data_IF_422819528544
#
_entry.id   IF_422819528544
#
_cell.length_a   1.000
_cell.length_b   1.000
_cell.length_c   1.000
_cell.angle_alpha   90.00
_cell.angle_beta   90.00
_cell.angle_gamma   90.00
#
_symmetry.space_group_name_H-M   'P 1'
#
loop_
_entity.id
_entity.type
_entity.pdbx_description
1 polymer ?
#
# COMPACT_ATOMS: atom_id res chain seq x y z
N UNK A 1 -11.66 -12.69 -18.49
CA UNK A 1 -10.97 -13.37 -19.90
C UNK A 1 -9.39 -13.57 -20.31
N UNK A 2 -9.19 -12.02 -20.32
CA UNK A 2 -7.58 -11.71 -21.11
C UNK A 2 -6.78 -12.06 -19.87
N UNK A 3 -6.92 -11.35 -18.86
CA UNK A 3 -6.52 -11.29 -17.49
C UNK A 3 -5.79 -12.61 -17.19
N UNK A 4 -6.88 -13.89 -16.64
CA UNK A 4 -7.14 -14.89 -16.87
C UNK A 4 -5.88 -16.16 -17.62
N UNK A 5 -5.93 -15.86 -18.70
CA UNK A 5 -5.09 -16.21 -19.95
C UNK A 5 -3.89 -15.97 -19.83
N UNK A 6 -3.33 -14.37 -19.46
CA UNK A 6 -2.25 -13.84 -18.84
C UNK A 6 -1.36 -14.78 -17.88
N UNK A 7 -2.14 -14.66 -17.15
CA UNK A 7 -2.36 -15.15 -15.44
C UNK A 7 -1.80 -16.86 -15.70
N UNK A 8 -2.37 -17.81 -16.74
CA UNK A 8 -1.79 -18.85 -16.93
C UNK A 8 -0.74 -18.98 -17.73
N UNK A 9 -0.75 -18.20 -18.63
CA UNK A 9 0.79 -17.38 -19.49
C UNK A 9 1.96 -17.43 -18.15
N UNK A 10 1.71 -17.20 -17.65
CA UNK A 10 2.98 -16.66 -16.46
C UNK A 10 4.10 -15.72 -17.25
N UNK A 11 5.41 -16.16 -16.70
CA UNK A 11 6.72 -15.44 -17.35
C UNK A 11 6.64 -15.55 -18.90
N UNK A 12 6.04 -16.41 -19.35
CA UNK A 12 6.47 -16.88 -20.98
C UNK A 12 5.00 -16.08 -21.90
N UNK A 13 3.92 -14.80 -20.98
CA UNK A 13 3.37 -14.32 -21.95
C UNK A 13 2.57 -14.58 -23.11
N UNK A 14 1.62 -13.81 -23.65
CA UNK A 14 0.72 -14.16 -24.96
C UNK A 14 0.64 -12.82 -25.51
N UNK A 15 0.99 -12.89 -27.06
CA UNK A 15 0.83 -12.17 -28.08
C UNK A 15 -0.91 -11.90 -28.30
N UNK A 16 -0.58 -10.95 -28.90
CA UNK A 16 -2.43 -10.16 -29.39
C UNK A 16 -2.92 -10.84 -29.87
N UNK A 17 -2.13 -11.14 -31.08
CA UNK A 17 -2.86 -12.20 -31.87
C UNK A 17 -3.52 -13.65 -31.52
N UNK A 18 -2.53 -14.26 -30.40
CA UNK A 18 -2.57 -15.21 -30.06
C UNK A 18 -4.12 -15.21 -28.78
N UNK A 19 -3.78 -14.28 -28.19
CA UNK A 19 -5.23 -13.65 -27.38
C UNK A 19 -6.04 -13.78 -27.96
N UNK A 20 -6.33 -13.15 -29.03
CA UNK A 20 -7.00 -12.86 -30.04
C UNK A 20 -8.00 -13.72 -30.76
N UNK A 21 -6.64 -15.01 -30.98
CA UNK A 21 -7.57 -16.15 -31.86
C UNK A 21 -8.10 -17.18 -30.63
N UNK A 22 -8.08 -17.38 -29.27
CA UNK A 22 -8.73 -18.03 -27.82
C UNK A 22 -9.72 -17.30 -27.53
N UNK A 23 -10.07 -15.95 -28.13
CA UNK A 23 -11.32 -15.29 -27.46
C UNK A 23 -11.98 -14.71 -28.80
N UNK A 24 -11.49 -15.46 -29.96
CA UNK A 24 -12.38 -14.90 -31.51
C UNK A 24 -12.45 -13.34 -31.71
N UNK A 25 -11.75 -13.00 -31.32
CA UNK A 25 -11.65 -11.07 -31.39
C UNK A 25 -10.59 -10.62 -32.57
N UNK A 26 -10.88 -9.12 -32.41
CA UNK A 26 -9.53 -9.16 -33.33
C UNK A 26 -8.26 -8.74 -32.29
N UNK A 27 -7.16 -8.55 -32.85
CA UNK A 27 -6.01 -8.16 -31.70
C UNK A 27 -5.85 -6.59 -32.03
N UNK A 28 -6.58 -5.83 -32.44
CA UNK A 28 -7.02 -4.46 -31.84
C UNK A 28 -7.84 -4.38 -30.52
N UNK A 29 -8.96 -5.46 -30.92
CA UNK A 29 -9.69 -5.45 -29.43
C UNK A 29 -9.04 -5.74 -28.15
N UNK A 30 -8.08 -6.70 -28.56
CA UNK A 30 -7.03 -7.47 -27.32
C UNK A 30 -6.49 -5.88 -27.25
N UNK A 31 -5.45 -5.45 -27.70
CA UNK A 31 -4.86 -4.22 -27.34
C UNK A 31 -5.81 -3.10 -26.19
N UNK A 32 -6.76 -2.86 -26.82
CA UNK A 32 -7.67 -1.65 -26.10
C UNK A 32 -7.91 -2.10 -24.65
N UNK A 33 -8.67 -3.64 -24.70
CA UNK A 33 -8.34 -4.11 -23.29
C UNK A 33 -7.28 -4.49 -22.39
N UNK A 34 -6.44 -4.72 -22.92
CA UNK A 34 -5.07 -4.80 -22.22
C UNK A 34 -4.25 -3.27 -21.76
N UNK A 35 -5.08 -2.34 -22.59
CA UNK A 35 -4.52 -1.10 -22.35
C UNK A 35 -5.90 -0.37 -20.87
N UNK A 36 -6.91 -1.07 -21.36
CA UNK A 36 -8.03 -0.71 -20.20
C UNK A 36 -7.43 -1.20 -18.84
N UNK A 37 -6.84 -2.88 -18.73
CA UNK A 37 -6.27 -3.65 -17.98
C UNK A 37 -5.35 -2.37 -17.20
N UNK A 38 -4.32 -2.15 -17.85
CA UNK A 38 -2.83 -1.50 -17.38
C UNK A 38 -3.72 0.26 -16.66
N UNK A 39 -4.42 0.77 -17.10
CA UNK A 39 -4.77 1.99 -16.58
C UNK A 39 -5.51 1.63 -15.35
N UNK A 40 -6.50 0.43 -15.09
CA UNK A 40 -7.33 -0.16 -13.80
C UNK A 40 -5.88 -0.70 -12.56
N UNK A 41 -4.58 -0.51 -13.18
CA UNK A 41 -3.59 -0.76 -12.39
C UNK A 41 -3.27 -1.86 -12.38
N UNK A 42 -3.43 -2.95 -13.15
CA UNK A 42 -2.72 -4.21 -13.90
C UNK A 42 -1.49 -4.44 -13.94
N UNK A 43 -0.59 -4.88 -13.34
CA UNK A 43 0.71 -5.01 -14.10
C UNK A 43 1.24 -6.12 -15.06
N UNK A 44 0.78 -5.35 -16.18
CA UNK A 44 0.96 -5.82 -17.65
C UNK A 44 1.94 -4.94 -18.36
N UNK A 45 2.39 -5.67 -19.22
CA UNK A 45 3.82 -5.21 -19.58
C UNK A 45 3.96 -6.00 -20.84
N UNK A 46 4.58 -5.41 -21.80
CA UNK A 46 4.81 -5.81 -23.05
C UNK A 46 6.44 -6.88 -23.13
N UNK A 47 6.72 -7.69 -23.47
CA UNK A 47 7.52 -8.25 -23.37
C UNK A 47 8.34 -8.21 -25.09
N UNK A 48 9.23 -7.74 -25.11
CA UNK A 48 9.81 -7.64 -26.45
C UNK A 48 10.51 -9.03 -26.86
N UNK A 49 10.65 -9.71 -28.17
CA UNK A 49 11.74 -10.53 -28.53
C UNK A 49 11.08 -12.06 -29.02
N UNK A 50 11.91 -13.44 -29.68
CA UNK A 50 10.73 -15.01 -29.73
C UNK A 50 10.08 -15.12 -28.77
N UNK A 51 9.18 -15.36 -28.71
CA UNK A 51 8.02 -15.81 -27.52
C UNK A 51 7.88 -14.70 -26.88
N UNK A 52 7.77 -13.18 -27.65
CA UNK A 52 7.34 -11.82 -26.56
C UNK A 52 5.94 -11.70 -26.96
N UNK A 53 5.58 -11.00 -25.75
CA UNK A 53 3.89 -10.90 -25.46
C UNK A 53 3.64 -10.06 -24.60
N UNK A 54 2.26 -9.85 -23.77
CA UNK A 54 2.04 -9.06 -22.79
C UNK A 54 2.43 -10.06 -21.63
N UNK A 55 2.53 -9.47 -20.84
CA UNK A 55 3.31 -10.48 -19.19
C UNK A 55 2.55 -9.76 -18.02
N UNK A 56 2.07 -10.72 -17.38
CA UNK A 56 1.19 -10.16 -16.02
C UNK A 56 2.40 -10.50 -15.07
N UNK A 57 2.66 -10.10 -14.26
CA UNK A 57 3.20 -9.61 -12.98
C UNK A 57 2.61 -10.68 -12.05
N UNK A 58 2.63 -12.09 -12.08
CA UNK A 58 1.77 -12.78 -10.50
C UNK A 58 2.58 -12.22 -9.00
N UNK A 59 3.27 -11.57 -8.75
CA UNK A 59 3.84 -11.31 -7.73
C UNK A 59 3.60 -9.71 -6.86
N UNK A 60 2.95 -9.27 -7.92
CA UNK A 60 2.70 -7.50 -7.73
C UNK A 60 1.04 -7.74 -7.53
N UNK A 61 0.39 -8.72 -7.85
CA UNK A 61 -1.05 -8.61 -7.45
C UNK A 61 -1.29 -9.92 -6.66
N UNK A 62 -2.25 -9.74 -5.51
CA UNK A 62 -3.13 -11.22 -4.97
C UNK A 62 -4.29 -11.34 -5.81
N UNK A 63 -4.53 -12.73 -5.74
CA UNK A 63 -5.52 -13.56 -6.26
C UNK A 63 -7.05 -13.23 -6.28
N UNK A 64 -7.96 -12.60 -6.49
CA UNK A 64 -9.34 -12.18 -6.74
C UNK A 64 -9.63 -12.83 -4.81
N UNK A 65 -9.98 -11.39 -4.27
CA UNK A 65 -10.31 -11.31 -2.89
C UNK A 65 -11.84 -11.41 -2.59
N UNK A 66 -12.88 -12.23 -2.10
CA UNK A 66 -14.10 -11.74 -2.27
C UNK A 66 -14.38 -11.40 -0.06
N UNK A 67 -15.27 -10.21 -0.38
CA UNK A 67 -15.41 -9.63 1.05
C UNK A 67 -17.02 -9.61 0.92
N UNK A 68 -17.35 -9.57 2.63
CA UNK A 68 -18.42 -9.72 2.72
C UNK A 68 -18.93 -8.42 2.94
N UNK A 69 -19.71 -7.74 3.64
CA UNK A 69 -20.48 -6.39 4.08
C UNK A 69 -19.72 -6.33 5.13
N UNK A 70 -19.37 -7.10 6.38
CA UNK A 70 -19.41 -6.48 7.48
C UNK A 70 -17.69 -7.25 7.69
N UNK A 71 -17.28 -7.61 6.67
CA UNK A 71 -15.71 -7.39 6.42
C UNK A 71 -15.38 -5.91 6.02
N UNK A 72 -16.39 -5.36 5.11
CA UNK A 72 -15.79 -4.60 4.48
C UNK A 72 -16.24 -3.53 5.37
N UNK A 73 -16.87 -3.17 6.70
CA UNK A 73 -17.12 -2.76 7.51
C UNK A 73 -16.26 -2.38 8.52
N UNK A 74 -15.53 -3.30 8.62
CA UNK A 74 -14.55 -4.04 9.54
C UNK A 74 -13.43 -3.39 9.10
N UNK A 75 -12.74 -3.12 8.02
CA UNK A 75 -12.16 -2.74 7.08
C UNK A 75 -11.93 -1.07 7.16
N UNK A 76 -13.14 -0.41 7.09
CA UNK A 76 -13.93 0.71 7.34
C UNK A 76 -13.42 1.16 8.84
N UNK A 77 -13.77 0.08 9.92
CA UNK A 77 -13.55 0.84 11.45
C UNK A 77 -12.09 1.12 11.49
N UNK A 78 -11.44 -0.06 11.18
CA UNK A 78 -9.72 -0.25 11.32
C UNK A 78 -8.37 0.98 10.43
N UNK A 79 -9.38 1.32 9.14
CA UNK A 79 -9.24 2.61 8.60
C UNK A 79 -9.30 3.82 9.40
N UNK A 80 -10.43 3.92 9.87
CA UNK A 80 -10.71 5.25 10.49
C UNK A 80 -10.09 5.16 12.08
N UNK A 81 -9.59 3.92 12.65
CA UNK A 81 -9.06 3.95 14.37
C UNK A 81 -7.60 4.21 13.54
N UNK A 82 -7.09 4.23 12.56
CA UNK A 82 -5.51 4.16 12.30
C UNK A 82 -5.11 5.46 11.46
N UNK A 83 -6.04 6.41 12.01
CA UNK A 83 -5.93 8.27 10.59
C UNK A 83 -4.73 8.52 11.46
N UNK A 84 -3.96 8.82 11.12
CA UNK A 84 -2.39 9.31 11.45
C UNK A 84 -1.39 8.25 12.32
N UNK A 85 -1.80 7.35 11.91
CA UNK A 85 -0.82 6.46 12.21
C UNK A 85 -0.10 5.55 10.90
N UNK A 86 1.37 5.29 11.40
CA UNK A 86 1.54 3.86 9.90
C UNK A 86 0.87 3.48 8.81
N UNK A 87 1.02 3.79 7.38
CA UNK A 87 0.32 3.28 6.39
C UNK A 87 -1.19 3.78 6.33
N UNK A 88 -1.97 4.21 7.24
CA UNK A 88 -3.31 4.91 7.25
C UNK A 88 -3.98 5.15 5.87
N UNK A 89 -2.59 5.59 4.68
CA UNK A 89 -3.13 6.09 3.49
C UNK A 89 -3.19 4.98 2.51
N UNK A 90 -1.94 3.91 2.98
CA UNK A 90 -2.41 2.38 2.28
C UNK A 90 -3.75 2.01 2.29
N UNK A 91 -4.24 1.70 3.93
CA UNK A 91 -5.20 1.38 4.32
C UNK A 91 -6.46 2.18 3.78
N UNK A 92 -6.71 3.44 3.41
CA UNK A 92 -7.43 3.96 2.98
C UNK A 92 -7.65 3.49 1.30
N UNK A 93 -6.32 3.47 1.01
CA UNK A 93 -6.21 3.47 -0.60
C UNK A 93 -6.99 1.87 -1.28
N UNK A 94 -6.76 0.89 -0.14
CA UNK A 94 -7.07 -0.03 -0.30
C UNK A 94 -8.27 -0.25 0.01
N UNK A 95 -9.10 0.51 1.01
CA UNK A 95 -10.76 0.53 1.37
C UNK A 95 -11.54 1.35 0.33
N UNK A 96 -10.66 2.20 -0.21
CA UNK A 96 -11.64 2.70 -1.50
C UNK A 96 -12.18 1.62 -2.68
N UNK A 97 -10.91 1.26 -3.07
CA UNK A 97 -10.73 -0.01 -4.05
C UNK A 97 -11.84 -1.00 -4.16
N UNK A 98 -11.62 -1.43 -2.53
CA UNK A 98 -13.12 -2.53 -1.70
C UNK A 98 -14.49 -2.11 -2.47
N UNK A 99 -14.43 -0.62 -1.76
CA UNK A 99 -15.63 -0.23 -1.84
C UNK A 99 -16.60 0.10 -3.37
N UNK A 100 -15.13 0.70 -4.25
CA UNK A 100 -15.91 1.13 -5.62
C UNK A 100 -15.83 -0.44 -6.29
N UNK A 101 -15.40 -1.82 -5.69
CA UNK A 101 -15.55 -2.96 -6.62
C UNK A 101 -17.12 -3.36 -5.59
N UNK A 102 -17.83 -2.95 -4.76
CA UNK A 102 -18.96 -3.31 -4.49
C UNK A 102 -19.84 -2.76 -5.53
N UNK A 103 -21.34 -3.54 -5.43
CA UNK A 103 -22.17 -3.28 -5.99
C UNK A 103 -22.88 -2.14 -5.64
N UNK A 104 -24.25 -1.69 -5.96
CA UNK A 104 -25.13 -0.57 -5.38
C UNK A 104 -25.54 -0.95 -3.57
N UNK A 105 -26.34 -2.27 -4.06
CA UNK A 105 -26.65 -2.51 -2.76
C UNK A 105 -26.06 -3.14 -1.68
N UNK A 106 -25.04 -4.16 -2.42
CA UNK A 106 -24.19 -4.41 -1.01
C UNK A 106 -23.08 -2.78 -0.32
N UNK A 107 -22.70 -1.39 -1.29
CA UNK A 107 -22.33 -0.47 -0.71
C UNK A 107 -23.29 0.13 0.44
N UNK A 108 -24.27 0.25 -0.24
CA UNK A 108 -26.08 0.97 0.75
C UNK A 108 -25.90 0.01 2.18
N UNK A 109 -25.92 -1.61 2.46
CA UNK A 109 -26.43 -2.11 3.63
C UNK A 109 -24.35 -1.60 4.06
N UNK A 110 -23.85 -1.96 3.72
CA UNK A 110 -22.28 -1.49 4.15
C UNK A 110 -22.13 -0.46 4.78
N UNK A 111 -22.44 1.04 4.33
CA UNK A 111 -23.16 2.27 5.22
C UNK A 111 -24.08 2.09 6.10
N UNK A 112 -25.03 1.74 6.49
CA UNK A 112 -25.72 1.20 7.19
C UNK A 112 -25.64 0.88 8.41
N UNK A 113 -24.47 -0.16 8.26
CA UNK A 113 -23.64 -0.70 9.50
C UNK A 113 -22.73 0.09 9.72
N UNK A 114 -22.20 0.57 8.85
CA UNK A 114 -21.05 2.13 9.56
C UNK A 114 -21.59 3.07 10.33
N UNK A 115 -22.85 3.29 9.63
CA UNK A 115 -22.90 4.13 10.95
C UNK A 115 -23.42 3.95 12.16
N UNK A 116 -23.22 2.78 12.56
CA UNK A 116 -23.65 2.23 14.06
C UNK A 116 -22.05 2.11 14.34
N UNK A 117 -21.31 2.03 13.97
CA UNK A 117 -19.88 1.97 14.41
C UNK A 117 -18.98 3.52 14.44
N UNK A 118 -19.27 3.76 15.90
CA UNK A 118 -18.49 5.17 16.45
C UNK A 118 -17.12 4.95 16.95
N UNK A 119 -16.07 5.35 16.18
CA UNK A 119 -14.80 5.82 16.45
C UNK A 119 -14.10 6.79 16.93
N UNK A 120 -13.99 6.94 18.48
CA UNK A 120 -13.19 8.38 18.36
C UNK A 120 -11.38 8.30 18.08
N UNK A 121 -11.28 8.59 17.29
CA UNK A 121 -10.39 8.85 16.20
C UNK A 121 -9.62 9.85 17.51
N UNK A 122 -8.63 10.08 18.23
CA UNK A 122 -7.27 10.69 18.59
C UNK A 122 -6.75 11.71 17.77
N UNK A 123 -7.03 13.00 17.85
CA UNK A 123 -6.67 13.65 16.90
C UNK A 123 -5.29 14.29 17.11
N UNK A 124 -4.16 13.58 17.07
CA UNK A 124 -2.68 13.88 16.92
C UNK A 124 -2.49 14.62 15.86
N UNK A 125 -2.30 16.03 15.41
CA UNK A 125 -1.82 16.37 14.32
C UNK A 125 -0.52 16.04 14.32
N UNK A 126 -0.10 14.94 14.34
CA UNK A 126 1.14 13.94 13.75
C UNK A 126 1.72 14.19 12.53
N UNK A 127 2.66 14.91 12.04
CA UNK A 127 3.38 14.99 11.24
C UNK A 127 3.48 14.33 9.87
N UNK A 128 2.19 13.90 9.07
CA UNK A 128 2.26 13.08 8.03
C UNK A 128 3.10 13.04 7.10
N UNK A 129 4.52 14.12 7.35
CA UNK A 129 5.28 14.27 6.22
C UNK A 129 6.47 13.73 7.12
N UNK A 130 6.98 13.58 8.30
CA UNK A 130 8.20 12.55 9.31
C UNK A 130 7.54 11.24 8.56
N UNK A 131 6.27 11.12 8.92
CA UNK A 131 5.73 9.31 9.07
C UNK A 131 5.84 9.17 7.37
N UNK A 132 5.63 9.49 6.25
CA UNK A 132 6.54 8.66 4.97
C UNK A 132 7.62 9.09 4.95
N UNK A 133 8.40 9.84 5.38
CA UNK A 133 9.78 9.98 4.88
C UNK A 133 10.03 8.27 6.00
N UNK A 134 10.04 8.39 7.05
CA UNK A 134 10.24 7.20 7.73
C UNK A 134 9.69 5.71 6.48
N UNK A 135 8.40 5.45 6.61
CA UNK A 135 8.06 4.42 5.65
C UNK A 135 8.73 4.33 4.18
N UNK A 136 9.32 5.38 3.51
CA UNK A 136 10.05 5.27 2.71
C UNK A 136 11.29 5.25 3.25
N UNK A 137 11.79 5.35 3.85
CA UNK A 137 13.17 5.17 4.53
C UNK A 137 13.16 3.24 4.46
N UNK A 138 12.07 3.10 5.06
CA UNK A 138 11.81 1.13 5.19
C UNK A 138 12.01 0.96 3.82
N UNK A 139 11.00 1.16 3.47
CA UNK A 139 11.06 0.23 2.07
C UNK A 139 12.19 0.23 1.29
N UNK A 140 12.81 1.60 1.50
CA UNK A 140 13.80 1.81 0.16
C UNK A 140 15.25 1.81 0.64
N UNK A 141 15.70 0.89 1.88
CA UNK A 141 16.59 0.64 3.13
C UNK A 141 17.53 1.42 2.99
N UNK A 142 17.07 3.13 2.87
CA UNK A 142 17.90 4.49 2.98
C UNK A 142 18.12 4.92 4.17
N UNK A 143 19.13 5.67 4.26
CA UNK A 143 19.32 6.29 5.92
C UNK A 143 18.44 7.77 5.91
N UNK A 144 17.92 7.87 7.31
CA UNK A 144 17.39 9.23 6.75
C UNK A 144 17.97 10.01 8.51
N UNK A 145 17.70 11.00 8.38
CA UNK A 145 18.12 12.15 9.56
C UNK A 145 17.06 12.65 9.87
N UNK A 146 16.68 12.48 11.61
CA UNK A 146 15.75 12.61 12.70
C UNK A 146 16.06 13.70 13.37
N UNK A 147 15.32 15.08 13.46
CA UNK A 147 15.31 15.94 14.48
C UNK A 147 14.56 15.02 15.58
N UNK A 148 14.85 14.73 16.77
CA UNK A 148 14.64 14.11 18.16
C UNK A 148 14.36 14.96 18.83
N UNK A 149 13.37 14.71 19.86
CA UNK A 149 13.96 15.43 21.50
C UNK A 149 13.31 14.23 22.62
N UNK A 150 14.26 14.63 23.03
CA UNK A 150 13.92 12.75 24.26
C UNK A 150 12.83 13.27 25.29
N UNK A 151 12.95 12.68 26.23
CA UNK A 151 12.24 12.33 27.25
C UNK A 151 12.28 13.79 28.25
N UNK A 152 13.53 14.44 27.69
CA UNK A 152 14.35 15.24 29.01
C UNK A 152 13.99 16.83 28.47
N UNK A 153 13.28 16.70 27.07
CA UNK A 153 13.02 17.80 25.90
C UNK A 153 14.39 18.18 25.35
N UNK A 154 15.31 17.51 25.50
CA UNK A 154 16.69 17.63 24.89
C UNK A 154 16.53 17.34 23.38
N UNK A 155 16.65 18.21 22.13
CA UNK A 155 16.83 18.29 20.87
C UNK A 155 18.43 17.37 20.25
N UNK A 156 18.03 16.35 19.58
CA UNK A 156 19.23 15.94 18.73
C UNK A 156 19.52 15.55 17.85
N UNK A 157 20.01 15.95 16.56
CA UNK A 157 19.87 15.35 15.37
C UNK A 157 20.75 13.75 14.55
N UNK A 158 19.90 13.00 14.64
CA UNK A 158 20.55 11.18 14.34
C UNK A 158 20.60 11.21 12.94
N UNK A 159 21.23 10.62 12.21
CA UNK A 159 21.65 9.66 11.52
C UNK A 159 21.01 8.61 11.55
N UNK A 160 20.66 7.82 11.44
CA UNK A 160 20.15 6.22 11.58
C UNK A 160 20.16 5.39 9.83
N UNK A 161 20.19 4.21 10.20
CA UNK A 161 19.92 3.07 9.18
C UNK A 161 18.38 2.45 9.90
N UNK A 162 17.60 2.85 8.68
CA UNK A 162 15.91 1.86 8.72
C UNK A 162 16.15 0.53 9.33
N UNK A 163 15.56 -0.07 10.57
CA UNK A 163 15.48 -1.53 11.03
C UNK A 163 13.63 -1.44 10.84
N UNK A 164 12.85 -1.19 11.42
CA UNK A 164 10.94 -1.65 12.00
C UNK A 164 10.53 -0.21 12.53
N UNK A 165 9.38 -0.58 12.15
CA UNK A 165 8.34 0.00 12.77
C UNK A 165 7.34 -0.82 14.27
N UNK A 166 7.12 -0.59 15.47
CA UNK A 166 6.85 -1.16 16.57
C UNK A 166 5.99 -0.60 17.34
N UNK A 167 4.64 -1.29 17.06
CA UNK A 167 3.95 -0.65 18.29
C UNK A 167 3.50 -1.02 19.31
N UNK A 168 4.15 -0.20 20.79
CA UNK A 168 4.12 -0.86 22.08
C UNK A 168 3.95 0.12 22.70
N UNK A 169 3.08 -0.30 24.31
CA UNK A 169 2.76 0.61 24.84
C UNK A 169 2.32 1.47 24.50
N UNK A 170 0.88 1.68 23.80
CA UNK A 170 -0.08 2.60 22.99
C UNK A 170 0.93 3.77 22.18
N UNK A 171 1.98 3.37 22.08
CA UNK A 171 2.68 4.05 21.54
C UNK A 171 3.27 3.62 19.86
N UNK A 172 3.77 4.21 18.89
CA UNK A 172 4.70 3.88 17.84
C UNK A 172 5.91 4.76 17.75
N UNK A 173 6.85 3.19 17.74
CA UNK A 173 8.32 3.67 17.49
C UNK A 173 9.09 3.30 16.29
N UNK A 174 9.87 4.05 15.53
CA UNK A 174 10.96 4.16 14.79
C UNK A 174 12.27 3.26 15.09
N UNK A 175 12.32 1.71 15.07
CA UNK A 175 13.40 1.29 15.62
C UNK A 175 14.71 1.38 14.52
N UNK A 176 15.21 1.68 14.57
CA UNK A 176 16.99 2.05 13.84
C UNK A 176 17.97 1.73 14.50
N UNK A 177 19.39 1.86 13.43
CA UNK A 177 20.67 1.89 14.35
C UNK A 177 20.96 3.50 14.04
N UNK A 178 21.41 3.76 15.32
CA UNK A 178 21.75 5.20 15.42
C UNK A 178 22.94 5.21 15.11
N UNK A 179 23.78 5.63 13.99
CA UNK A 179 25.35 6.12 14.05
C UNK A 179 25.91 7.12 14.88
N UNK A 180 25.27 7.77 15.44
CA UNK A 180 25.58 9.08 16.26
C UNK A 180 25.73 8.13 17.74
N UNK A 181 24.79 7.26 18.40
CA UNK A 181 25.53 5.98 19.61
C UNK A 181 25.74 4.81 18.82
N UNK A 182 25.99 4.37 17.38
CA UNK A 182 26.85 3.31 17.35
C UNK A 182 26.00 1.73 17.98
N UNK A 183 24.33 1.93 17.81
CA UNK A 183 23.71 1.25 18.91
C UNK A 183 22.08 1.17 18.39
N UNK A 184 21.19 -0.13 18.50
CA UNK A 184 20.02 -0.13 17.97
C UNK A 184 19.28 1.14 18.88
N UNK A 185 18.25 1.87 18.44
CA UNK A 185 17.23 2.57 19.66
C UNK A 185 15.91 2.62 19.07
N UNK A 186 15.56 2.85 19.92
CA UNK A 186 13.76 3.32 19.57
C UNK A 186 13.50 4.58 20.12
N UNK A 187 13.06 5.25 18.22
CA UNK A 187 12.54 6.49 18.54
C UNK A 187 10.91 6.48 18.54
N UNK A 188 10.44 7.51 19.27
CA UNK A 188 8.76 7.21 19.74
C UNK A 188 8.65 8.19 18.68
N UNK A 189 7.64 7.88 17.83
CA UNK A 189 7.41 8.98 16.40
C UNK A 189 7.14 10.10 16.63
N UNK A 190 6.17 10.49 17.97
CA UNK A 190 5.52 11.36 18.59
C UNK A 190 6.25 12.33 19.18
N UNK A 191 7.97 12.25 19.05
CA UNK A 191 8.98 12.70 19.51
C UNK A 191 9.87 13.15 18.19
N UNK A 192 9.89 12.76 17.23
CA UNK A 192 10.67 13.25 16.00
C UNK A 192 9.87 14.60 15.28
N UNK A 193 10.12 15.60 15.39
CA UNK A 193 10.13 16.98 14.45
C UNK A 193 10.23 17.00 13.85
N UNK A 194 11.26 16.56 12.80
CA UNK A 194 11.72 16.16 11.51
C UNK A 194 12.30 14.74 11.36
N UNK A 195 11.74 14.41 9.95
CA UNK A 195 12.51 13.33 9.22
C UNK A 195 12.74 13.46 8.24
N UNK A 196 14.15 13.43 7.20
CA UNK A 196 14.41 13.68 5.96
C UNK A 196 15.79 12.46 5.14
N UNK A 197 15.13 12.10 4.80
CA UNK A 197 15.62 10.78 3.88
C UNK A 197 16.60 11.48 3.13
N UNK A 198 17.80 10.42 3.32
CA UNK A 198 19.64 11.49 3.22
C UNK A 198 20.04 10.41 1.84
#
# INVERSE_FOLDING_TARGET
AVREELRRAGRSGRTAERLAEVFEVSARTIKRDISALQHAGFPIWAQSGPGGGYVVDLSATLPPVNFTESEVVGLAAAAAASRGQPFDRELRAVLTKVINAMDSSARKRAVLLADRVWISSSRDGRDTRNLRQIEQSLSEQRVITLRYRDRHGAESRRAVDPGLLAYTSDHWFFVAYCRNAEAIRWFRLDRIETADLT
#
